data_IF_326883840994
#
_entry.id   IF_326883840994
#
_cell.length_a   1.000
_cell.length_b   1.000
_cell.length_c   1.000
_cell.angle_alpha   90.00
_cell.angle_beta   90.00
_cell.angle_gamma   90.00
#
_symmetry.space_group_name_H-M   'P 1'
#
loop_
_entity.id
_entity.type
_entity.pdbx_description
1 polymer ?
#
# COMPACT_ATOMS: atom_id res chain seq x y z
N UNK A 1 -0.75 24.59 23.41
CA UNK A 1 -0.50 24.81 21.90
C UNK A 1 0.58 24.27 21.48
N UNK A 2 1.56 23.64 22.06
CA UNK A 2 2.73 22.90 22.12
C UNK A 2 2.22 21.69 21.19
N UNK A 3 1.72 20.86 21.41
CA UNK A 3 1.26 19.63 20.58
C UNK A 3 0.99 19.87 19.66
N UNK A 4 0.06 20.63 19.45
CA UNK A 4 -0.41 20.91 17.68
C UNK A 4 0.72 21.98 17.06
N UNK A 5 1.28 22.66 17.25
CA UNK A 5 2.22 22.74 16.65
C UNK A 5 3.95 21.92 16.36
N UNK A 6 4.10 21.01 17.27
CA UNK A 6 4.52 20.04 17.68
C UNK A 6 4.43 18.71 16.04
N UNK A 7 3.33 18.79 16.14
CA UNK A 7 2.07 17.79 15.40
C UNK A 7 2.42 18.07 14.06
N UNK A 8 2.23 19.33 13.48
CA UNK A 8 2.33 19.85 12.23
C UNK A 8 3.45 19.40 11.88
N UNK A 9 4.13 20.48 12.87
CA UNK A 9 6.00 20.42 12.41
C UNK A 9 6.09 19.12 11.90
N UNK A 10 6.17 17.85 13.00
CA UNK A 10 6.31 16.68 12.68
C UNK A 10 5.86 16.21 11.24
N UNK A 11 4.31 16.80 11.04
CA UNK A 11 4.23 16.19 9.64
C UNK A 11 4.87 16.80 8.73
N UNK A 12 5.12 17.94 8.58
CA UNK A 12 5.88 18.95 7.59
C UNK A 12 7.28 18.14 7.71
N UNK A 13 7.97 18.16 8.09
CA UNK A 13 9.45 17.45 8.37
C UNK A 13 8.95 15.56 7.53
N UNK A 14 8.09 14.83 8.34
CA UNK A 14 7.98 13.55 7.26
C UNK A 14 7.84 14.21 5.82
N UNK A 15 7.07 14.84 5.06
CA UNK A 15 7.30 15.59 3.86
C UNK A 15 8.27 15.50 3.09
N UNK A 16 9.03 16.62 3.67
CA UNK A 16 10.28 17.34 3.50
C UNK A 16 10.70 16.21 3.12
N UNK A 17 11.08 15.11 4.46
CA UNK A 17 12.64 13.92 4.04
C UNK A 17 12.34 13.04 3.87
N UNK A 18 11.30 12.01 3.08
CA UNK A 18 10.68 11.46 2.34
C UNK A 18 11.80 11.21 1.28
N UNK A 19 12.01 9.77 0.96
CA UNK A 19 13.45 9.55 -0.30
C UNK A 19 12.38 9.74 -1.40
N UNK A 20 12.28 10.55 -2.22
CA UNK A 20 11.51 10.97 -3.74
C UNK A 20 12.08 9.44 -5.06
N UNK A 21 13.54 9.03 -4.51
CA UNK A 21 13.70 7.87 -5.60
C UNK A 21 13.16 6.64 -5.58
N UNK A 22 12.46 5.81 -4.46
CA UNK A 22 11.02 4.81 -4.75
C UNK A 22 9.85 5.27 -4.98
N UNK A 23 9.72 6.94 -4.72
CA UNK A 23 8.22 7.11 -5.22
C UNK A 23 8.19 7.47 -7.18
N UNK A 24 9.45 8.23 -7.72
CA UNK A 24 9.56 8.12 -9.21
C UNK A 24 9.35 6.73 -9.40
N UNK A 25 9.88 5.33 -9.16
CA UNK A 25 10.02 4.26 -9.63
C UNK A 25 8.85 3.95 -9.57
N UNK A 26 8.06 4.23 -8.14
CA UNK A 26 6.04 3.86 -8.10
C UNK A 26 5.37 3.96 -8.92
N UNK A 27 6.03 5.54 -9.65
CA UNK A 27 5.24 6.19 -10.63
C UNK A 27 5.44 5.40 -11.61
N UNK A 28 6.42 5.43 -12.22
CA UNK A 28 7.24 4.43 -13.63
C UNK A 28 6.36 3.11 -13.45
N UNK A 29 6.60 2.45 -12.44
CA UNK A 29 5.83 0.70 -12.64
C UNK A 29 4.34 1.03 -12.92
N UNK A 30 3.82 2.01 -11.92
CA UNK A 30 2.24 2.14 -12.12
C UNK A 30 2.13 2.69 -13.89
N UNK A 31 2.76 3.48 -14.58
CA UNK A 31 2.35 3.88 -15.58
C UNK A 31 2.82 2.78 -16.72
N UNK A 32 3.52 1.88 -16.35
CA UNK A 32 3.77 0.87 -17.30
C UNK A 32 2.73 -0.58 -16.92
N UNK A 33 2.01 -0.57 -15.69
CA UNK A 33 0.82 -1.08 -15.48
C UNK A 33 -0.46 -1.26 -16.15
N UNK A 34 -0.54 0.60 -16.42
CA UNK A 34 -1.47 1.27 -17.16
C UNK A 34 -1.46 0.57 -18.66
N UNK A 35 -0.13 1.14 -19.24
CA UNK A 35 0.09 1.09 -20.47
C UNK A 35 -0.26 -0.36 -21.04
N UNK A 36 0.14 -1.86 -20.03
CA UNK A 36 -0.06 -3.00 -20.08
C UNK A 36 -1.55 -3.53 -19.84
N UNK A 37 -2.06 -2.57 -19.44
CA UNK A 37 -3.42 -2.99 -19.49
C UNK A 37 -3.77 -3.49 -17.90
N UNK A 38 -3.29 -4.00 -17.41
CA UNK A 38 -2.83 -4.53 -15.96
C UNK A 38 -3.80 -4.02 -14.67
N UNK A 39 -4.13 -4.74 -14.18
CA UNK A 39 -5.19 -4.47 -12.39
C UNK A 39 -3.67 -3.81 -11.31
N UNK A 40 -4.31 -3.31 -11.00
CA UNK A 40 -3.75 -2.88 -9.75
C UNK A 40 -4.93 -3.23 -7.94
N UNK A 41 -4.27 -3.91 -7.07
CA UNK A 41 -4.39 -4.29 -6.00
C UNK A 41 -4.39 -3.68 -4.78
N UNK A 42 -4.86 -2.81 -3.90
CA UNK A 42 -4.11 -2.29 -3.06
C UNK A 42 -4.98 -2.65 -1.63
N UNK A 43 -3.92 -3.02 -0.56
CA UNK A 43 -4.52 -3.90 0.91
C UNK A 43 -3.49 -3.16 1.63
N UNK A 44 -4.40 -3.16 3.12
CA UNK A 44 -3.60 -2.73 4.38
C UNK A 44 -4.84 -3.35 5.34
N UNK A 45 -4.27 -2.61 6.13
CA UNK A 45 -4.98 -2.92 7.95
C UNK A 45 -5.08 -1.78 8.06
N UNK A 46 -6.45 -1.66 9.23
CA UNK A 46 -6.81 -0.49 9.66
C UNK A 46 -6.63 0.66 9.08
N UNK A 47 -6.02 1.89 9.56
CA UNK A 47 -5.89 2.85 8.85
C UNK A 47 -5.08 2.78 7.71
N UNK A 48 -4.32 1.75 7.06
CA UNK A 48 -4.18 1.67 5.93
C UNK A 48 -5.34 0.80 5.00
N UNK A 49 -5.90 0.11 5.55
CA UNK A 49 -7.53 0.20 4.80
C UNK A 49 -7.70 0.41 4.32
N UNK A 50 -8.01 1.77 5.39
CA UNK A 50 -8.81 2.78 4.81
C UNK A 50 -8.66 3.68 3.67
N UNK A 51 -7.16 3.65 3.87
CA UNK A 51 -6.23 4.22 2.85
C UNK A 51 -6.17 3.94 1.25
N UNK A 52 -6.63 2.08 1.36
CA UNK A 52 -6.67 1.45 0.21
C UNK A 52 -7.90 1.56 -0.42
N UNK A 53 -8.78 1.75 0.13
CA UNK A 53 -10.08 2.11 -0.52
C UNK A 53 -10.41 3.39 -0.97
N UNK A 54 -9.83 4.67 0.00
CA UNK A 54 -9.71 5.87 -0.67
C UNK A 54 -8.79 5.90 -1.86
N UNK A 55 -7.52 5.50 -2.27
CA UNK A 55 -6.78 5.17 -3.36
C UNK A 55 -7.34 4.18 -4.48
N UNK A 56 -8.38 3.44 -4.63
CA UNK A 56 -8.61 2.70 -5.71
C UNK A 56 -9.66 3.89 -6.12
N UNK A 57 -10.47 4.45 -5.68
CA UNK A 57 -11.39 5.68 -6.02
C UNK A 57 -10.57 6.51 -6.87
N UNK A 58 -9.37 6.96 -6.45
CA UNK A 58 -8.72 8.07 -7.51
C UNK A 58 -8.16 7.16 -8.35
N UNK A 59 -6.99 6.23 -8.12
CA UNK A 59 -6.58 5.64 -8.97
C UNK A 59 -7.35 5.09 -10.21
N UNK A 60 -8.94 4.77 -10.54
CA UNK A 60 -9.69 4.40 -11.19
C UNK A 60 -10.64 6.13 -11.82
N UNK A 61 -10.74 6.71 -10.63
CA UNK A 61 -11.73 8.06 -11.35
C UNK A 61 -10.68 9.10 -12.18
N UNK A 62 -8.97 9.16 -11.46
CA UNK A 62 -8.35 10.22 -12.13
C UNK A 62 -7.16 9.62 -13.07
N UNK A 63 -6.75 8.67 -12.84
CA UNK A 63 -6.04 8.03 -12.96
C UNK A 63 -5.93 6.70 -14.59
N UNK A 64 -7.39 6.49 -14.39
CA UNK A 64 -8.21 5.72 -15.79
C UNK A 64 -7.29 4.15 -15.34
N UNK A 65 -6.86 3.71 -13.77
CA UNK A 65 -6.29 2.50 -13.65
C UNK A 65 -7.52 1.43 -13.08
N UNK A 66 -7.67 0.56 -13.76
CA UNK A 66 -8.27 -0.93 -13.21
C UNK A 66 -7.55 -1.00 -11.71
N UNK A 67 -8.17 -0.55 -10.68
CA UNK A 67 -7.69 -0.76 -8.92
C UNK A 67 -8.78 -1.36 -8.65
N UNK A 68 -8.52 -2.25 -7.32
CA UNK A 68 -9.45 -3.48 -6.73
C UNK A 68 -8.73 -3.37 -5.44
N UNK A 69 -9.51 -3.46 -4.09
CA UNK A 69 -9.33 -3.42 -2.49
C UNK A 69 -9.96 -4.74 -2.25
N UNK A 70 -9.97 -5.75 -1.54
CA UNK A 70 -10.83 -7.18 -0.76
C UNK A 70 -11.44 -5.99 0.37
N UNK A 71 -10.90 -4.62 0.73
CA UNK A 71 -11.77 -4.06 1.99
C UNK A 71 -13.11 -3.48 1.59
N UNK A 72 -13.55 -3.13 0.58
CA UNK A 72 -14.57 -2.57 0.20
C UNK A 72 -15.61 -3.33 0.27
N UNK A 73 -15.48 -4.74 0.03
CA UNK A 73 -16.58 -5.85 0.26
C UNK A 73 -16.09 -6.59 1.59
N UNK A 74 -16.94 -6.08 2.65
CA UNK A 74 -16.67 -6.65 3.88
C UNK A 74 -17.70 -8.16 4.14
N UNK A 75 -18.48 -8.35 2.97
CA UNK A 75 -18.78 -9.60 3.13
C UNK A 75 -18.09 -10.60 2.97
N UNK A 76 -17.65 -10.61 1.70
CA UNK A 76 -16.19 -11.41 0.78
C UNK A 76 -15.41 -11.16 1.86
N UNK A 77 -14.71 -10.27 2.55
CA UNK A 77 -13.81 -10.42 3.31
C UNK A 77 -13.75 -10.97 4.55
N UNK A 78 -14.86 -10.78 5.81
CA UNK A 78 -15.31 -11.87 6.24
C UNK A 78 -15.41 -13.06 6.31
N UNK A 79 -16.31 -13.30 5.15
CA UNK A 79 -16.50 -15.19 4.54
C UNK A 79 -14.58 -15.85 5.10
N UNK A 80 -13.77 -15.03 3.89
CA UNK A 80 -12.50 -16.01 3.95
C UNK A 80 -12.16 -16.00 5.64
N UNK A 81 -12.17 -14.88 6.45
CA UNK A 81 -11.88 -15.07 7.43
C UNK A 81 -12.58 -15.93 8.74
N UNK A 82 -13.77 -16.08 7.99
CA UNK A 82 -14.70 -17.29 8.90
C UNK A 82 -13.96 -18.94 8.04
N UNK A 83 -14.00 -18.37 6.93
CA UNK A 83 -13.98 -19.76 6.39
C UNK A 83 -12.42 -20.75 6.59
N UNK A 84 -11.50 -19.35 6.86
CA UNK A 84 -10.10 -20.00 6.37
C UNK A 84 -9.42 -19.41 8.04
N UNK A 85 -9.17 -18.34 7.95
CA UNK A 85 -8.74 -17.78 9.05
C UNK A 85 -7.91 -15.97 8.88
N UNK A 86 -7.82 -15.28 9.79
CA UNK A 86 -7.29 -13.93 9.44
C UNK A 86 -6.16 -13.86 8.41
N UNK A 87 -4.95 -15.01 8.47
CA UNK A 87 -3.64 -15.06 8.06
C UNK A 87 -3.52 -15.31 6.65
N UNK A 88 -4.41 -15.87 6.08
CA UNK A 88 -4.85 -16.58 4.62
C UNK A 88 -6.23 -16.13 4.15
N UNK A 89 -6.96 -14.85 4.79
CA UNK A 89 -8.01 -14.50 4.40
C UNK A 89 -7.63 -13.54 2.96
N UNK A 90 -6.60 -13.27 3.00
CA UNK A 90 -5.92 -12.62 1.39
C UNK A 90 -5.90 -13.40 0.54
N UNK A 91 -5.32 -14.26 0.57
CA UNK A 91 -4.68 -15.70 -0.67
C UNK A 91 -5.96 -16.17 -0.96
N UNK A 92 -7.00 -16.72 -0.46
CA UNK A 92 -8.27 -16.85 -1.03
C UNK A 92 -8.79 -15.97 -1.98
N UNK A 93 -8.81 -14.68 -1.01
CA UNK A 93 -9.59 -13.59 -2.23
C UNK A 93 -8.57 -13.26 -3.63
N UNK A 94 -7.32 -13.22 -3.91
CA UNK A 94 -6.13 -12.92 -4.33
C UNK A 94 -6.43 -14.35 -5.29
N UNK A 95 -6.70 -15.52 -5.32
CA UNK A 95 -6.98 -16.51 -5.79
C UNK A 95 -7.92 -16.47 -6.64
N UNK A 96 -9.11 -15.93 -6.01
CA UNK A 96 -10.67 -15.90 -6.99
C UNK A 96 -10.44 -14.63 -7.45
N UNK A 97 -9.76 -13.75 -7.54
CA UNK A 97 -9.35 -12.55 -8.47
C UNK A 97 -8.58 -12.87 -9.54
N UNK A 98 -7.66 -13.71 -9.53
CA UNK A 98 -7.21 -14.48 -10.79
C UNK A 98 -6.08 -13.61 -10.91
N UNK A 99 -5.12 -12.63 -9.94
CA UNK A 99 -4.28 -12.07 -10.18
C UNK A 99 -3.34 -13.12 -10.42
N UNK A 100 -2.32 -12.13 -11.40
CA UNK A 100 -1.43 -13.11 -12.11
C UNK A 100 -0.11 -11.68 -12.63
N UNK A 101 0.60 -12.11 -13.40
CA UNK A 101 1.76 -11.46 -13.21
C UNK A 101 2.01 -10.27 -14.51
N UNK A 102 0.60 -10.36 -15.05
CA UNK A 102 0.14 -8.75 -15.55
C UNK A 102 -0.37 -7.57 -14.62
N UNK A 103 -0.71 -7.99 -13.96
CA UNK A 103 -1.40 -7.16 -12.71
C UNK A 103 -0.01 -6.45 -11.75
N UNK A 104 -0.27 -6.20 -10.24
CA UNK A 104 0.56 -5.57 -9.59
C UNK A 104 -0.38 -5.17 -8.08
N UNK A 105 0.45 -5.58 -7.26
CA UNK A 105 -0.12 -5.32 -6.11
C UNK A 105 0.62 -4.10 -5.04
N UNK A 106 -0.07 -2.83 -4.47
CA UNK A 106 -0.01 -2.10 -3.63
C UNK A 106 0.00 -2.69 -2.69
N UNK A 107 0.96 -2.66 -1.37
CA UNK A 107 0.46 -2.85 0.19
C UNK A 107 1.33 -1.74 1.00
N UNK A 108 -0.16 -1.26 2.16
CA UNK A 108 0.47 -0.58 2.69
C UNK A 108 0.28 -0.54 3.80
N UNK A 109 1.23 -0.50 4.77
CA UNK A 109 1.38 -0.87 6.46
C UNK A 109 2.23 -0.01 7.27
N UNK A 110 2.34 0.41 8.49
CA UNK A 110 3.08 1.18 9.30
C UNK A 110 4.36 0.57 9.39
N UNK A 111 4.26 -0.99 10.15
CA UNK A 111 5.29 -1.53 10.34
C UNK A 111 5.63 -2.56 9.06
N UNK A 112 5.33 -2.61 8.17
CA UNK A 112 5.78 -3.70 6.97
C UNK A 112 5.38 -4.96 7.19
N UNK A 113 4.78 -5.66 8.28
CA UNK A 113 4.68 -6.67 8.45
C UNK A 113 5.81 -7.71 8.71
N UNK A 114 5.66 -8.96 10.03
CA UNK A 114 6.00 -9.96 10.34
C UNK A 114 5.67 -11.20 10.43
N UNK A 115 5.78 -12.56 11.18
CA UNK A 115 4.99 -13.26 10.87
C UNK A 115 3.69 -13.30 12.09
N UNK A 116 4.54 -12.35 12.99
CA UNK A 116 3.17 -12.29 14.26
C UNK A 116 2.16 -11.01 14.38
N UNK A 117 2.66 -10.08 13.34
CA UNK A 117 1.72 -8.75 13.06
C UNK A 117 1.82 -8.85 11.63
N UNK A 118 0.48 -8.56 10.76
CA UNK A 118 0.14 -8.45 9.61
C UNK A 118 0.76 -9.13 8.64
N UNK A 119 0.49 -10.66 9.51
CA UNK A 119 0.74 -12.05 8.62
C UNK A 119 0.14 -12.15 7.23
N UNK A 120 -1.11 -11.57 7.15
CA UNK A 120 -1.85 -11.70 6.11
C UNK A 120 -1.18 -10.91 4.56
N UNK A 121 -0.77 -9.93 5.56
CA UNK A 121 -0.18 -8.71 4.07
C UNK A 121 1.47 -9.41 3.95
N UNK A 122 1.77 -10.30 4.96
CA UNK A 122 3.36 -11.03 4.38
C UNK A 122 2.76 -12.37 3.62
N UNK A 123 2.25 -13.16 4.13
CA UNK A 123 1.45 -14.05 3.04
C UNK A 123 0.82 -13.89 1.91
N UNK A 124 0.39 -12.95 1.95
CA UNK A 124 -0.56 -12.29 0.47
C UNK A 124 1.10 -11.93 -0.85
N UNK A 125 1.80 -11.17 0.12
CA UNK A 125 3.11 -11.12 -0.66
C UNK A 125 3.90 -12.18 -1.29
N UNK A 126 4.09 -13.00 0.06
CA UNK A 126 4.91 -14.16 -0.48
C UNK A 126 3.82 -14.74 -1.73
N UNK A 127 3.21 -15.26 -2.05
CA UNK A 127 2.31 -15.75 -2.89
C UNK A 127 2.11 -14.90 -3.92
N UNK A 128 1.96 -13.10 -4.43
CA UNK A 128 2.89 -12.66 -5.04
C UNK A 128 3.63 -12.82 -6.00
N UNK A 129 4.74 -12.92 -4.68
CA UNK A 129 6.68 -13.34 -5.67
C UNK A 129 6.28 -14.85 -6.23
N UNK A 130 5.99 -15.88 -5.71
CA UNK A 130 5.44 -17.47 -6.45
C UNK A 130 4.91 -16.75 -7.98
N UNK A 131 3.61 -15.79 -7.88
CA UNK A 131 2.67 -15.88 -9.26
C UNK A 131 3.79 -14.69 -10.05
N UNK A 132 4.88 -14.36 -9.91
CA UNK A 132 5.84 -12.84 -10.19
C UNK A 132 4.80 -11.91 -10.91
N UNK A 133 3.97 -11.32 -9.54
CA UNK A 133 3.30 -10.37 -9.55
C UNK A 133 3.91 -9.35 -9.01
N UNK A 134 4.53 -7.85 -9.90
CA UNK A 134 4.44 -7.00 -8.92
C UNK A 134 4.48 -6.43 -7.87
N UNK A 135 5.37 -6.26 -6.87
CA UNK A 135 4.83 -5.66 -5.87
C UNK A 135 5.42 -4.53 -5.01
N UNK A 136 4.90 -3.14 -5.06
CA UNK A 136 4.90 -2.08 -4.42
C UNK A 136 4.55 -1.49 -2.94
N UNK A 137 4.92 -1.26 -2.20
CA UNK A 137 4.91 -1.00 -0.39
C UNK A 137 5.26 0.31 -0.37
N UNK A 138 4.35 0.96 0.64
CA UNK A 138 4.64 1.81 1.92
C UNK A 138 4.37 1.48 3.07
N UNK A 139 6.05 2.12 3.61
CA UNK A 139 5.99 1.21 5.12
C UNK A 139 6.84 2.80 5.83
N UNK A 140 6.94 2.54 6.89
CA UNK A 140 7.33 3.10 7.91
C UNK A 140 7.78 2.66 9.11
N UNK A 141 8.59 2.91 10.09
CA UNK A 141 9.85 2.39 10.98
C UNK A 141 11.11 1.33 10.15
N UNK A 142 10.85 0.24 10.46
CA UNK A 142 12.30 -0.25 9.86
C UNK A 142 12.03 -0.93 8.56
N UNK A 143 10.65 -1.23 7.90
CA UNK A 143 9.83 -1.14 6.98
C UNK A 143 9.64 -3.02 6.89
N UNK A 144 10.06 -3.61 8.16
CA UNK A 144 9.47 -5.13 8.32
C UNK A 144 9.96 -6.01 6.90
N UNK A 145 8.65 -7.08 6.77
CA UNK A 145 9.16 -8.08 6.41
C UNK A 145 9.08 -7.25 4.52
N UNK A 146 7.98 -6.07 4.22
CA UNK A 146 7.97 -5.45 2.98
C UNK A 146 9.13 -5.09 2.25
N UNK A 147 9.43 -4.45 3.57
CA UNK A 147 10.87 -3.93 2.86
C UNK A 147 11.88 -4.86 1.85
N UNK A 148 12.12 -5.79 2.22
CA UNK A 148 12.97 -7.14 1.44
C UNK A 148 12.31 -7.16 0.54
N UNK A 149 10.99 -7.27 0.06
CA UNK A 149 10.37 -8.55 -0.74
C UNK A 149 9.62 -8.03 -1.42
N UNK A 150 9.35 -6.47 -1.52
CA UNK A 150 8.54 -5.56 -2.28
C UNK A 150 9.67 -5.08 -3.46
N UNK A 151 9.52 -4.80 -5.16
CA UNK A 151 9.95 -4.42 -5.79
C UNK A 151 10.11 -3.63 -5.56
N UNK A 152 9.16 -2.34 -5.25
CA UNK A 152 9.91 -0.87 -4.92
C UNK A 152 8.83 -0.79 -3.47
N UNK A 153 9.97 -0.19 -2.61
CA UNK A 153 9.41 0.56 -0.99
C UNK A 153 9.50 1.71 -0.92
N UNK A 154 8.32 2.69 -0.60
CA UNK A 154 8.48 3.60 -0.40
C UNK A 154 8.45 3.77 1.39
N UNK A 155 9.90 4.02 1.73
CA UNK A 155 10.22 4.36 3.45
C UNK A 155 9.75 5.28 3.80
N UNK A 156 8.74 5.79 4.62
CA UNK A 156 8.00 6.89 5.40
C UNK A 156 9.39 6.94 6.61
N UNK A 157 9.53 8.14 6.69
CA UNK A 157 10.48 8.50 7.51
C UNK A 157 9.64 8.53 9.21
N UNK A 158 10.28 7.89 10.27
CA UNK A 158 10.25 8.12 11.78
C UNK A 158 10.47 9.56 12.24
N UNK A 159 9.23 10.01 12.20
CA UNK A 159 9.65 11.76 13.17
C UNK A 159 9.02 12.11 14.55
N UNK A 160 8.38 10.94 15.06
CA UNK A 160 8.33 10.84 16.35
C UNK A 160 7.99 9.39 16.36
N UNK A 161 8.86 8.46 17.25
CA UNK A 161 8.31 7.45 17.78
C UNK A 161 6.87 7.12 18.82
N UNK A 162 6.77 7.90 19.29
CA UNK A 162 5.40 8.15 20.10
C UNK A 162 3.98 8.48 18.84
N UNK A 163 4.14 8.69 17.86
CA UNK A 163 3.16 9.11 16.77
C UNK A 163 3.37 8.19 15.69
N UNK A 164 4.26 7.71 15.45
CA UNK A 164 4.63 6.40 14.48
C UNK A 164 3.41 6.25 13.25
N UNK A 165 2.18 5.56 14.07
CA UNK A 165 0.73 5.33 13.51
C UNK A 165 0.74 6.39 12.68
N UNK A 166 -0.04 7.31 13.29
CA UNK A 166 -0.83 8.33 13.09
C UNK A 166 -0.07 8.95 11.63
N UNK A 167 1.32 9.28 11.96
CA UNK A 167 2.24 10.03 10.85
C UNK A 167 2.35 9.18 9.56
N UNK A 168 2.50 7.80 9.54
CA UNK A 168 2.88 7.05 8.43
C UNK A 168 1.41 6.63 7.67
N UNK A 169 0.49 6.34 8.60
CA UNK A 169 -1.15 6.91 7.76
C UNK A 169 -1.05 7.81 7.27
N UNK A 170 -1.06 9.43 7.80
CA UNK A 170 -0.95 10.52 7.15
C UNK A 170 0.08 10.52 5.48
N UNK A 171 1.08 10.02 5.88
CA UNK A 171 1.82 10.00 4.56
C UNK A 171 1.93 8.91 3.61
N UNK A 172 1.31 7.94 4.06
CA UNK A 172 0.74 7.17 3.08
C UNK A 172 -0.64 7.59 2.07
N UNK A 173 -1.68 8.45 2.94
CA UNK A 173 -2.62 9.39 1.79
C UNK A 173 -1.34 10.25 1.08
N UNK A 174 -0.77 11.16 1.62
CA UNK A 174 -0.13 11.85 0.89
C UNK A 174 0.78 11.43 -0.35
N UNK A 175 1.43 10.28 0.04
CA UNK A 175 2.01 9.54 -1.34
C UNK A 175 0.71 8.91 -2.28
N UNK A 176 -0.08 8.15 -1.77
CA UNK A 176 -0.88 7.95 -2.67
C UNK A 176 -1.97 8.85 -3.85
N UNK A 177 -2.46 9.97 -3.08
CA UNK A 177 -2.09 11.05 -4.33
C UNK A 177 -1.52 11.66 -4.68
N UNK A 178 0.12 11.79 -4.24
CA UNK A 178 1.20 12.30 -4.98
C UNK A 178 1.20 11.40 -6.51
N UNK A 179 1.26 9.75 -5.97
CA UNK A 179 1.80 9.09 -7.11
C UNK A 179 0.10 8.73 -7.91
N UNK A 180 -0.78 9.33 -7.46
CA UNK A 180 -2.28 9.30 -8.44
C UNK A 180 -1.65 10.57 -9.83
N UNK A 181 -1.85 11.85 -9.25
CA UNK A 181 -1.43 12.86 -9.93
C UNK A 181 -0.26 12.97 -10.66
N UNK A 182 1.30 12.09 -10.33
CA UNK A 182 1.95 12.32 -10.92
C UNK A 182 2.14 11.02 -12.20
N UNK A 183 1.48 10.09 -12.10
CA UNK A 183 0.55 9.37 -13.52
C UNK A 183 0.29 10.31 -14.31
N UNK A 184 -0.44 11.05 -14.23
CA UNK A 184 -1.31 12.36 -14.79
C UNK A 184 -0.19 12.97 -15.83
N UNK A 185 0.70 13.36 -14.96
CA UNK A 185 1.77 14.50 -15.87
C UNK A 185 2.93 13.61 -16.59
N UNK A 186 2.83 12.24 -16.60
CA UNK A 186 3.81 11.34 -17.58
C UNK A 186 2.85 11.13 -19.30
N UNK A 187 3.87 11.41 -20.06
CA UNK A 187 3.71 11.05 -21.86
C UNK A 187 2.90 9.72 -21.76
#
# INVERSE_FOLDING_TARGET
MTYITDYLAETAQLVSTVNVLPIARAVDELVALKKRNGRLYIVGNGGSAANASHAVNDFRKIADLRTYTPMDNVAELTAWINDSNWEDSLLGWGATEGICANDMIMVLSVGGGSMATSANLTKFVALAKMWNVPVVSIVSRNGGYLKNYSDVCILLPVVNEKRVTPHAEEGQSIILHLLVNAMMEQP
#
